data_IF_294719035268
#
_entry.id   IF_294719035268
#
_cell.length_a   1.000
_cell.length_b   1.000
_cell.length_c   1.000
_cell.angle_alpha   90.00
_cell.angle_beta   90.00
_cell.angle_gamma   90.00
#
_symmetry.space_group_name_H-M   'P 1'
#
loop_
_entity.id
_entity.type
_entity.pdbx_description
1 polymer ?
#
# COMPACT_ATOMS: atom_id res chain seq x y z
N UNK A 1 -5.35 -17.87 6.95
CA UNK A 1 -4.85 -16.14 6.95
C UNK A 1 -5.44 -15.89 5.92
N UNK A 2 -6.17 -14.36 6.32
CA UNK A 2 -7.10 -13.47 5.15
C UNK A 2 -6.11 -13.37 4.11
N UNK A 3 -6.31 -13.49 2.71
CA UNK A 3 -5.96 -12.90 1.55
C UNK A 3 -6.07 -11.31 1.29
N UNK A 4 -5.29 -10.64 0.58
CA UNK A 4 -5.22 -9.67 0.45
C UNK A 4 -6.44 -9.01 -0.71
N UNK A 5 -7.44 -10.11 -1.39
CA UNK A 5 -8.63 -9.61 -1.49
C UNK A 5 -9.92 -9.33 -0.83
N UNK A 6 -9.96 -10.58 0.29
CA UNK A 6 -10.59 -10.52 1.87
C UNK A 6 -10.76 -8.78 2.48
N UNK A 7 -9.19 -8.63 2.39
CA UNK A 7 -8.96 -7.69 3.69
C UNK A 7 -9.18 -6.13 2.76
N UNK A 8 -9.27 -6.18 1.26
CA UNK A 8 -9.75 -4.88 0.33
C UNK A 8 -11.10 -4.93 0.18
N UNK A 9 -11.68 -6.05 0.60
CA UNK A 9 -13.11 -6.18 0.24
C UNK A 9 -14.20 -5.36 1.94
N UNK A 10 -13.07 -6.25 2.76
CA UNK A 10 -13.37 -5.17 4.15
C UNK A 10 -13.15 -3.79 4.25
N UNK A 11 -11.95 -3.12 3.65
CA UNK A 11 -11.98 -2.05 3.36
C UNK A 11 -13.08 -1.04 2.66
N UNK A 12 -13.72 -1.79 1.65
CA UNK A 12 -14.63 -1.34 0.84
C UNK A 12 -15.87 -1.16 1.60
N UNK A 13 -16.27 -2.58 2.25
CA UNK A 13 -17.65 -2.44 3.20
C UNK A 13 -17.30 -1.83 4.85
N UNK A 14 -15.90 -0.85 4.65
CA UNK A 14 -16.72 0.12 5.64
C UNK A 14 -16.53 1.37 4.71
N UNK A 15 -16.63 1.42 3.67
CA UNK A 15 -16.86 2.78 2.78
C UNK A 15 -15.52 3.61 2.41
N UNK A 16 -14.47 2.69 2.80
CA UNK A 16 -13.13 3.25 2.16
C UNK A 16 -12.77 2.96 1.06
N UNK A 17 -12.71 3.96 -0.10
CA UNK A 17 -12.45 3.88 -1.20
C UNK A 17 -10.94 3.29 -1.63
N UNK A 18 -11.05 2.67 -2.49
CA UNK A 18 -9.96 1.62 -2.71
C UNK A 18 -9.06 2.02 -4.22
N UNK A 19 -8.95 3.31 -4.76
CA UNK A 19 -9.04 3.58 -5.95
C UNK A 19 -9.24 2.82 -7.17
N UNK A 20 -10.53 2.48 -7.27
CA UNK A 20 -10.92 1.43 -8.28
C UNK A 20 -11.87 0.47 -7.48
N UNK A 21 -12.31 -0.23 -8.47
CA UNK A 21 -13.35 -1.34 -8.07
C UNK A 21 -12.54 -3.00 -7.51
N UNK A 22 -12.97 -3.20 -6.04
CA UNK A 22 -12.43 -4.13 -5.39
C UNK A 22 -11.72 -5.77 -6.50
N UNK A 23 -12.47 -5.91 -7.24
CA UNK A 23 -12.10 -6.96 -7.91
C UNK A 23 -10.43 -6.60 -8.76
N UNK A 24 -10.16 -5.29 -9.25
CA UNK A 24 -8.81 -5.10 -9.49
C UNK A 24 -7.94 -4.49 -8.81
N UNK A 25 -8.24 -4.65 -7.29
CA UNK A 25 -7.28 -4.17 -6.35
C UNK A 25 -5.74 -5.05 -6.26
N UNK A 26 -5.91 -6.05 -6.18
CA UNK A 26 -4.31 -6.95 -6.37
C UNK A 26 -3.72 -6.61 -7.45
N UNK A 27 -4.44 -6.47 -8.46
CA UNK A 27 -3.74 -6.08 -10.04
C UNK A 27 -3.22 -5.29 -10.28
N UNK A 28 -3.98 -3.49 -9.91
CA UNK A 28 -4.01 -2.78 -10.11
C UNK A 28 -2.49 -2.47 -9.50
N UNK A 29 -2.53 -2.57 -7.83
CA UNK A 29 -1.37 -2.57 -7.08
C UNK A 29 0.23 -3.28 -7.95
N UNK A 30 -0.18 -4.39 -8.20
CA UNK A 30 0.84 -4.91 -8.94
C UNK A 30 1.24 -4.46 -10.14
N UNK A 31 0.49 -4.43 -11.01
CA UNK A 31 1.50 -3.85 -12.17
C UNK A 31 1.80 -2.62 -11.85
N UNK A 32 1.64 -1.54 -11.11
CA UNK A 32 2.85 -0.45 -10.22
C UNK A 32 3.86 -0.70 -9.85
N UNK A 33 3.77 -1.81 -8.84
CA UNK A 33 5.29 -2.68 -8.68
C UNK A 33 5.91 -2.96 -10.06
N UNK A 34 5.46 -3.91 -10.59
CA UNK A 34 5.98 -4.43 -11.81
C UNK A 34 6.25 -3.35 -12.63
N UNK A 35 5.71 -2.76 -13.25
CA UNK A 35 5.74 -1.16 -13.96
C UNK A 35 7.26 -0.31 -13.37
N UNK A 36 7.59 -0.12 -12.31
CA UNK A 36 8.64 0.32 -11.54
C UNK A 36 9.97 -0.86 -10.92
N UNK A 37 9.95 -2.10 -11.24
CA UNK A 37 10.65 -2.84 -11.12
C UNK A 37 11.21 -2.81 -13.01
N UNK A 38 10.27 -2.62 -14.17
CA UNK A 38 10.97 -2.39 -15.17
C UNK A 38 12.05 -1.31 -15.15
N UNK A 39 11.90 -0.29 -14.58
CA UNK A 39 12.05 1.32 -14.40
C UNK A 39 13.66 1.56 -13.80
N UNK A 40 13.77 0.05 -13.00
CA UNK A 40 15.06 -0.05 -12.25
C UNK A 40 15.04 -0.09 -10.44
N UNK A 41 13.64 0.15 -10.33
CA UNK A 41 13.31 -0.46 -8.59
C UNK A 41 14.08 -0.78 -8.29
N UNK A 42 14.63 -1.13 -7.37
CA UNK A 42 15.47 -1.56 -5.85
C UNK A 42 14.84 -1.47 -4.48
N UNK A 43 15.42 -2.71 -3.87
CA UNK A 43 15.06 -2.66 -2.44
C UNK A 43 15.69 -2.15 -1.92
N UNK A 44 16.64 -1.34 -2.32
CA UNK A 44 17.38 0.17 -1.77
C UNK A 44 16.79 1.32 -2.49
N UNK A 45 15.64 1.38 -3.17
CA UNK A 45 15.09 2.76 -3.89
C UNK A 45 14.15 3.31 -2.81
N UNK A 46 14.49 4.47 -2.79
CA UNK A 46 13.43 5.45 -1.86
C UNK A 46 12.67 5.91 -2.64
N UNK A 47 11.40 5.51 -1.78
CA UNK A 47 9.97 6.03 -2.95
C UNK A 47 9.00 7.08 -1.97
N UNK A 48 8.74 7.82 -2.70
CA UNK A 48 7.40 8.65 -2.48
C UNK A 48 6.31 8.42 -3.04
N UNK A 49 4.89 8.03 -2.59
CA UNK A 49 3.75 7.61 -3.14
C UNK A 49 2.97 8.87 -2.92
N UNK A 50 3.03 9.87 -3.74
CA UNK A 50 1.80 10.87 -3.49
C UNK A 50 0.10 10.62 -3.64
N UNK A 51 -0.75 10.73 -3.00
CA UNK A 51 -2.15 9.90 -2.43
C UNK A 51 -1.59 8.74 -2.98
N UNK A 52 -1.87 7.74 -1.80
CA UNK A 52 -1.13 7.09 -1.33
C UNK A 52 -2.61 5.82 -1.26
N UNK A 53 -3.68 6.84 -0.75
CA UNK A 53 -4.62 6.84 -0.26
C UNK A 53 -4.86 5.24 0.58
N UNK A 54 -5.59 4.46 0.73
CA UNK A 54 -5.60 3.09 1.20
C UNK A 54 -4.91 2.03 1.14
N UNK A 55 -3.23 2.32 0.38
CA UNK A 55 -2.32 1.60 0.68
C UNK A 55 -2.58 0.83 -1.20
N UNK A 56 -2.95 0.64 -1.86
CA UNK A 56 -3.54 -0.19 -3.12
C UNK A 56 -1.94 -0.37 -3.49
N UNK A 57 -1.30 0.51 -4.37
CA UNK A 57 -0.18 0.61 -4.49
C UNK A 57 1.10 -0.21 -3.64
N UNK A 58 1.10 1.56 -2.65
CA UNK A 58 1.73 1.20 -1.24
C UNK A 58 2.02 -0.39 -0.57
N UNK A 59 0.95 -1.17 -0.34
CA UNK A 59 1.05 -2.39 -0.09
C UNK A 59 2.38 -3.16 -0.87
N UNK A 60 2.24 -3.60 -2.14
CA UNK A 60 3.61 -4.13 -2.89
C UNK A 60 4.94 -3.51 -2.42
N UNK A 61 4.76 -2.46 -2.60
CA UNK A 61 6.30 -1.43 -2.64
C UNK A 61 6.76 -1.51 -1.13
N UNK A 62 5.82 -1.76 -0.10
CA UNK A 62 6.26 -1.76 1.35
C UNK A 62 6.55 -2.55 1.49
N UNK A 63 6.34 -4.16 1.16
CA UNK A 63 6.69 -5.54 0.80
C UNK A 63 8.02 -5.65 0.43
N UNK A 64 8.00 -5.20 -0.62
CA UNK A 64 9.30 -5.31 -1.73
C UNK A 64 10.46 -4.63 -1.24
N UNK A 65 10.29 -3.58 -0.58
CA UNK A 65 11.28 -2.03 -0.21
C UNK A 65 11.97 -2.84 0.66
N UNK A 66 13.15 -2.25 1.33
CA UNK A 66 13.94 -2.66 2.42
C UNK A 66 13.46 -1.44 2.98
N UNK A 67 13.87 -1.65 4.79
CA UNK A 67 13.45 -0.54 5.76
C UNK A 67 13.90 0.74 5.63
N UNK A 68 12.60 1.20 6.38
CA UNK A 68 12.84 2.98 6.00
C UNK A 68 12.81 3.38 4.62
N UNK A 69 12.53 2.50 3.19
CA UNK A 69 12.27 2.98 2.01
C UNK A 69 11.33 3.32 1.50
N UNK A 70 9.99 3.26 1.67
CA UNK A 70 8.80 3.83 1.46
C UNK A 70 8.48 5.35 2.43
N UNK A 71 7.60 5.65 1.59
CA UNK A 71 7.38 7.11 2.48
C UNK A 71 5.99 7.20 1.20
N UNK A 72 4.47 8.11 1.96
CA UNK A 72 3.41 7.70 1.55
C UNK A 72 2.75 9.20 1.95
N UNK A 73 2.15 10.02 1.33
CA UNK A 73 1.49 10.78 1.94
C UNK A 73 -0.32 10.82 1.18
N UNK A 74 -0.55 10.99 1.63
CA UNK A 74 -2.06 11.06 1.92
C UNK A 74 -2.99 11.88 2.96
N UNK A 75 -3.77 13.31 1.79
CA UNK A 75 -4.66 13.82 2.84
C UNK A 75 -6.08 13.46 3.61
N UNK A 76 -6.27 12.00 2.66
CA UNK A 76 -7.37 11.52 3.79
C UNK A 76 -6.55 10.32 4.97
N UNK A 77 -6.87 11.00 5.86
CA UNK A 77 -6.45 10.48 6.88
C UNK A 77 -6.53 9.23 7.42
N UNK A 78 -8.47 9.64 7.11
CA UNK A 78 -9.55 8.30 7.93
C UNK A 78 -9.10 6.98 6.77
N UNK A 79 -8.80 6.98 5.44
CA UNK A 79 -8.16 6.23 4.27
C UNK A 79 -7.10 5.51 4.66
N UNK A 80 -6.20 6.36 4.89
CA UNK A 80 -4.96 5.97 5.32
C UNK A 80 -4.42 4.91 6.48
N UNK A 81 -5.02 5.12 7.60
CA UNK A 81 -5.56 4.80 8.53
C UNK A 81 -5.60 3.24 8.67
N UNK A 82 -7.57 3.51 7.97
CA UNK A 82 -7.65 2.34 7.94
C UNK A 82 -7.18 0.87 6.75
N UNK A 83 -6.26 1.84 5.79
CA UNK A 83 -5.71 0.76 4.81
C UNK A 83 -4.17 0.00 5.44
N UNK A 84 -3.68 1.13 6.93
CA UNK A 84 -2.60 0.76 7.41
C UNK A 84 -2.86 -0.49 8.33
N UNK A 85 -4.13 -0.25 9.06
CA UNK A 85 -4.46 -1.27 9.87
C UNK A 85 -4.88 -2.60 8.93
N UNK A 86 -5.50 -2.78 7.95
CA UNK A 86 -6.45 -3.80 7.34
C UNK A 86 -5.53 -4.60 6.41
N UNK A 87 -4.88 -3.35 5.70
CA UNK A 87 -4.04 -4.46 4.66
C UNK A 87 -2.31 -4.83 5.02
N UNK A 88 -1.92 -4.24 6.14
CA UNK A 88 -0.36 -4.34 6.65
C UNK A 88 -0.52 -5.52 7.88
N UNK A 89 0.38 -6.11 8.10
CA UNK A 89 0.66 -7.24 8.97
C UNK A 89 1.03 -6.34 10.04
N UNK A 90 0.51 -6.63 11.08
CA UNK A 90 1.18 -5.76 12.65
C UNK A 90 2.54 -5.83 12.69
N UNK A 91 3.18 -6.66 12.05
CA UNK A 91 4.63 -6.95 12.34
C UNK A 91 5.48 -6.01 10.88
N UNK A 92 4.73 -5.99 10.06
CA UNK A 92 5.66 -5.83 8.42
C UNK A 92 5.78 -4.09 9.15
N UNK A 93 5.07 -3.26 9.98
CA UNK A 93 5.48 -2.25 10.18
C UNK A 93 6.48 -1.58 10.56
N UNK A 94 7.40 -2.31 12.09
CA UNK A 94 8.08 -2.64 12.97
C UNK A 94 9.16 -2.85 11.82
N UNK A 95 8.89 -4.08 10.75
CA UNK A 95 9.70 -4.53 9.64
C UNK A 95 10.77 -3.32 9.10
N UNK A 96 9.39 -2.61 8.39
CA UNK A 96 9.87 -2.15 7.26
C UNK A 96 9.77 -0.64 7.57
N UNK A 97 9.03 -0.02 8.41
CA UNK A 97 9.39 1.29 8.52
C UNK A 97 8.86 1.93 7.62
N UNK A 98 7.47 1.90 7.33
CA UNK A 98 7.17 3.56 6.12
C UNK A 98 7.12 4.62 6.85
N UNK A 99 6.99 5.48 5.90
CA UNK A 99 6.70 6.75 7.12
C UNK A 99 5.43 7.85 6.36
N UNK A 100 4.37 7.94 6.79
CA UNK A 100 3.32 8.82 6.02
C UNK A 100 3.28 9.90 6.50
N UNK A 101 2.74 11.03 6.11
CA UNK A 101 2.36 12.19 6.06
C UNK A 101 0.85 13.15 5.26
N UNK A 102 0.59 14.20 5.61
CA UNK A 102 -0.91 14.23 5.23
C UNK A 102 -0.74 15.45 4.73
#
# INVERSE_FOLDING_TARGET
>A
METLMERANRLEAEGIFLGGPAKFFKTAGQKQLVTLLSQGLTPHSKVLDIGCGCLRGGYWLIHFLGKGCYFGIEPNKEMLEAGTRILLEPELEDLKKPKFDF
#
